data_IF_148473425298
#
_entry.id   IF_148473425298
#
_cell.length_a   1.000
_cell.length_b   1.000
_cell.length_c   1.000
_cell.angle_alpha   90.00
_cell.angle_beta   90.00
_cell.angle_gamma   90.00
#
_symmetry.space_group_name_H-M   'P 1'
#
loop_
_entity.id
_entity.type
_entity.pdbx_description
1 polymer ?
#
# COMPACT_ATOMS: atom_id res chain seq x y z
N UNK A 1 15.99 5.06 -1.35
CA UNK A 1 16.13 4.73 0.36
C UNK A 1 16.27 3.17 -0.11
N UNK A 2 17.36 2.58 0.50
CA UNK A 2 17.45 1.33 0.76
C UNK A 2 17.86 0.78 2.31
N UNK A 3 17.39 -0.47 2.23
CA UNK A 3 17.09 -1.04 3.49
C UNK A 3 17.26 -2.28 3.16
N UNK A 4 18.52 -2.88 3.66
CA UNK A 4 18.82 -4.04 4.16
C UNK A 4 18.54 -4.74 5.50
N UNK A 5 17.39 -6.07 5.48
CA UNK A 5 17.79 -6.68 6.49
C UNK A 5 17.50 -8.01 6.36
N UNK A 6 17.82 -9.03 7.50
CA UNK A 6 17.39 -10.56 7.16
C UNK A 6 17.60 -11.10 5.78
N UNK A 7 18.72 -10.91 5.32
CA UNK A 7 19.23 -11.30 3.90
C UNK A 7 18.31 -11.00 2.68
N UNK A 8 17.09 -9.64 2.84
CA UNK A 8 16.57 -8.95 2.09
C UNK A 8 16.47 -7.45 1.80
N UNK A 9 16.92 -7.00 0.54
CA UNK A 9 17.00 -5.93 -0.19
C UNK A 9 15.27 -5.32 -0.23
N UNK A 10 15.16 -4.00 0.16
CA UNK A 10 14.05 -3.63 -0.18
C UNK A 10 14.26 -1.92 -0.12
N UNK A 11 14.09 -1.79 -1.57
CA UNK A 11 14.47 -0.53 -2.48
C UNK A 11 13.56 0.61 -2.86
N UNK A 12 13.79 1.62 -2.29
CA UNK A 12 12.57 2.58 -2.38
C UNK A 12 12.57 3.80 -3.49
N UNK A 13 12.44 4.19 -4.40
CA UNK A 13 12.56 5.20 -5.02
C UNK A 13 11.59 6.37 -5.19
N UNK A 14 11.65 7.68 -4.96
CA UNK A 14 10.53 8.92 -5.16
C UNK A 14 10.42 8.80 -6.63
N UNK A 15 8.71 8.75 -6.54
CA UNK A 15 8.25 9.79 -8.06
C UNK A 15 7.76 10.53 -7.46
N UNK A 16 6.48 11.26 -8.73
CA UNK A 16 6.25 12.83 -9.09
C UNK A 16 5.09 12.59 -7.84
N UNK A 17 4.16 10.97 -7.33
CA UNK A 17 3.35 11.40 -6.63
C UNK A 17 3.37 10.70 -5.11
N UNK A 18 4.77 10.33 -4.79
CA UNK A 18 5.21 9.39 -3.61
C UNK A 18 6.31 8.80 -3.72
N UNK A 19 5.73 7.46 -3.35
CA UNK A 19 7.07 6.52 -3.28
C UNK A 19 6.76 5.24 -4.37
N UNK A 20 7.67 4.77 -4.72
CA UNK A 20 7.94 3.26 -5.56
C UNK A 20 8.25 2.42 -4.59
N UNK A 21 8.26 1.10 -4.59
CA UNK A 21 9.21 -0.16 -4.26
C UNK A 21 10.02 -0.52 -5.62
N UNK A 22 11.23 -0.95 -5.71
CA UNK A 22 12.01 -0.90 -6.57
C UNK A 22 12.41 -2.41 -6.85
N UNK A 23 12.94 -2.87 -5.15
CA UNK A 23 13.62 -4.55 -5.00
C UNK A 23 12.21 -5.06 -3.96
N UNK A 24 12.36 -6.04 -3.53
CA UNK A 24 12.47 -7.13 -4.21
C UNK A 24 12.34 -7.17 -6.16
N UNK A 25 10.92 -6.76 -6.48
CA UNK A 25 10.65 -6.10 -7.48
C UNK A 25 9.80 -5.08 -7.78
N UNK A 26 9.29 -4.38 -8.79
CA UNK A 26 8.50 -3.12 -8.98
C UNK A 26 7.33 -3.53 -8.44
N UNK A 27 6.95 -2.64 -6.74
CA UNK A 27 5.85 -2.89 -6.63
C UNK A 27 5.04 -1.36 -6.33
N UNK A 28 3.82 -1.59 -6.04
CA UNK A 28 3.42 -0.07 -5.41
C UNK A 28 3.64 0.26 -3.83
N UNK A 29 4.16 1.16 -3.74
CA UNK A 29 3.93 1.72 -1.90
C UNK A 29 2.92 2.67 -1.56
N UNK A 30 3.04 2.53 0.23
CA UNK A 30 2.45 2.97 0.77
C UNK A 30 3.04 4.06 0.73
N UNK A 31 3.28 5.06 0.09
CA UNK A 31 4.04 6.76 0.59
C UNK A 31 4.07 6.78 1.92
N UNK A 32 2.80 6.69 2.84
CA UNK A 32 2.83 7.31 4.21
C UNK A 32 3.53 6.27 5.27
N UNK A 33 3.21 5.30 4.85
CA UNK A 33 4.57 4.08 5.87
C UNK A 33 5.82 4.68 5.06
N UNK A 34 6.37 5.04 4.18
CA UNK A 34 7.61 5.29 3.62
C UNK A 34 8.05 6.23 3.53
N UNK A 35 7.44 7.57 4.26
CA UNK A 35 7.66 8.28 4.45
C UNK A 35 7.87 8.43 6.27
N UNK A 36 7.16 8.26 6.79
CA UNK A 36 6.87 7.87 7.94
C UNK A 36 8.44 6.74 8.57
N UNK A 37 9.22 5.74 7.59
CA UNK A 37 10.04 5.18 7.78
C UNK A 37 11.36 6.01 7.57
N UNK A 38 11.11 7.00 6.35
CA UNK A 38 12.34 7.88 6.06
C UNK A 38 12.53 8.90 7.54
N UNK A 39 11.25 9.57 7.96
CA UNK A 39 11.22 10.47 9.03
C UNK A 39 11.95 9.98 10.42
N UNK A 40 11.32 8.66 10.17
CA UNK A 40 12.19 8.06 11.59
C UNK A 40 13.50 7.89 11.62
N UNK A 41 14.14 7.22 10.44
CA UNK A 41 15.64 7.30 10.10
C UNK A 41 16.15 9.01 10.38
N UNK A 42 15.74 10.19 9.76
CA UNK A 42 16.14 11.25 9.86
C UNK A 42 16.03 11.89 10.99
N UNK A 43 15.09 11.25 12.01
CA UNK A 43 15.06 11.94 12.86
C UNK A 43 15.91 11.43 14.57
N UNK A 44 16.69 10.62 13.89
CA UNK A 44 17.22 9.53 14.85
C UNK A 44 17.80 10.27 16.09
N UNK A 45 17.86 10.31 17.47
CA UNK A 45 18.77 10.68 18.48
C UNK A 45 19.66 9.77 19.10
N UNK A 46 20.36 10.49 18.72
CA UNK A 46 21.67 9.06 19.29
C UNK A 46 22.00 9.83 20.85
N UNK A 47 21.97 8.96 21.72
CA UNK A 47 22.08 9.22 23.21
C UNK A 47 23.62 9.51 23.30
N UNK A 48 24.59 10.72 23.46
CA UNK A 48 25.21 11.36 23.39
C UNK A 48 25.99 11.20 24.99
N UNK A 49 25.32 10.97 26.00
CA UNK A 49 25.49 10.93 27.48
C UNK A 49 26.57 10.21 27.80
N UNK A 50 27.61 9.46 26.97
CA UNK A 50 28.22 8.21 27.26
C UNK A 50 29.41 9.10 26.82
N UNK A 51 29.69 10.43 26.10
CA UNK A 51 30.85 11.32 25.65
C UNK A 51 31.86 10.40 24.34
N UNK A 52 32.25 11.12 23.45
CA UNK A 52 32.74 10.93 22.20
C UNK A 52 34.16 9.76 22.59
N UNK A 53 33.70 8.32 22.20
CA UNK A 53 34.23 7.60 22.43
C UNK A 53 33.12 6.41 23.58
N UNK A 54 32.32 6.18 23.73
CA UNK A 54 31.56 5.40 24.54
C UNK A 54 32.14 3.88 24.23
N UNK A 55 33.05 3.32 24.65
CA UNK A 55 33.25 1.58 24.68
C UNK A 55 32.36 0.62 24.95
N UNK A 56 31.29 0.77 25.83
CA UNK A 56 30.01 -0.08 26.07
C UNK A 56 30.00 -0.05 25.15
N UNK A 57 29.06 1.15 24.55
CA UNK A 57 28.48 1.04 23.25
C UNK A 57 29.05 0.58 21.73
N UNK A 58 30.20 0.97 21.33
CA UNK A 58 30.78 0.30 20.61
C UNK A 58 31.09 -1.52 20.98
N UNK A 59 31.38 -1.78 22.14
CA UNK A 59 31.60 -3.54 22.13
C UNK A 59 30.01 -3.80 22.07
N UNK A 60 29.19 -3.31 22.91
CA UNK A 60 27.46 -3.89 22.68
C UNK A 60 27.14 -4.21 21.37
N UNK A 61 27.68 -2.99 20.03
CA UNK A 61 27.46 -2.96 18.57
C UNK A 61 27.80 -4.09 17.90
N UNK A 62 29.84 -4.24 18.28
CA UNK A 62 30.04 -5.77 17.97
C UNK A 62 29.70 -6.87 18.01
N UNK A 63 29.10 -7.48 18.97
CA UNK A 63 28.60 -8.02 19.44
C UNK A 63 27.01 -8.38 19.43
N UNK A 64 26.30 -7.37 18.90
CA UNK A 64 24.55 -7.11 18.76
C UNK A 64 24.43 -8.12 17.15
N UNK A 65 23.46 -8.62 17.30
CA UNK A 65 22.72 -9.05 16.00
C UNK A 65 22.39 -7.79 15.08
N UNK A 66 22.41 -8.53 13.75
CA UNK A 66 22.06 -7.00 12.72
C UNK A 66 20.70 -7.16 12.28
N UNK A 67 20.28 -5.92 12.91
CA UNK A 67 19.09 -5.75 12.43
C UNK A 67 18.34 -5.43 11.07
N UNK A 68 19.04 -4.10 10.77
CA UNK A 68 19.10 -3.16 9.49
C UNK A 68 20.28 -2.87 8.59
N UNK A 69 20.35 -2.78 7.61
CA UNK A 69 21.45 -1.66 7.23
C UNK A 69 20.54 -0.51 6.12
N UNK A 70 20.43 0.68 6.47
CA UNK A 70 20.13 1.71 5.35
C UNK A 70 20.89 2.50 4.54
N UNK A 71 21.04 3.05 3.65
CA UNK A 71 20.77 4.27 2.68
C UNK A 71 20.41 4.76 2.27
N UNK A 72 20.08 6.50 2.80
CA UNK A 72 19.14 7.22 2.34
C UNK A 72 20.19 8.10 1.40
N UNK A 73 19.72 8.57 0.37
CA UNK A 73 20.26 9.46 -0.42
C UNK A 73 19.46 10.46 -0.28
N UNK A 74 20.19 11.89 -0.39
CA UNK A 74 19.63 13.22 -0.38
C UNK A 74 20.32 14.25 -0.39
N UNK A 75 20.35 15.50 -0.65
CA UNK A 75 20.67 16.52 -1.59
C UNK A 75 22.01 16.56 -1.25
N UNK A 76 23.00 16.04 0.30
CA UNK A 76 24.10 16.61 0.64
C UNK A 76 24.57 14.92 0.69
N UNK A 77 24.28 14.15 -0.23
CA UNK A 77 24.86 13.01 -0.25
C UNK A 77 23.94 11.70 0.19
N UNK A 78 24.66 10.57 -0.32
CA UNK A 78 24.33 9.51 0.85
C UNK A 78 24.91 9.34 2.46
N UNK A 79 23.72 9.18 3.03
CA UNK A 79 23.80 8.65 4.32
C UNK A 79 23.69 7.22 4.56
N UNK A 80 24.73 6.69 5.58
CA UNK A 80 24.60 5.34 5.82
C UNK A 80 24.14 4.99 7.47
N UNK A 81 23.19 4.19 8.21
CA UNK A 81 23.01 3.32 9.16
C UNK A 81 22.89 2.32 9.29
N UNK A 82 23.76 1.81 10.30
CA UNK A 82 24.03 0.17 10.68
C UNK A 82 22.96 0.18 11.69
N UNK A 83 22.28 -0.81 12.03
CA UNK A 83 21.39 -0.50 13.07
C UNK A 83 21.66 -2.21 13.54
N UNK A 84 22.08 -1.91 14.87
CA UNK A 84 22.49 -3.71 15.73
C UNK A 84 21.56 -3.77 17.49
N UNK A 85 21.34 -5.06 17.34
CA UNK A 85 20.37 -5.35 18.91
C UNK A 85 21.26 -6.18 19.63
N UNK A 86 21.29 -5.68 20.79
CA UNK A 86 22.06 -6.25 21.88
C UNK A 86 21.28 -6.41 22.98
N UNK A 87 20.92 -7.91 23.28
CA UNK A 87 19.28 -7.63 24.46
C UNK A 87 18.46 -7.47 23.97
N UNK A 88 18.32 -5.76 25.59
CA UNK A 88 16.94 -4.89 24.87
C UNK A 88 17.84 -3.38 24.67
N UNK A 89 18.69 -3.53 23.83
CA UNK A 89 19.97 -2.02 23.80
C UNK A 89 19.18 -2.33 22.35
N UNK A 90 19.47 -1.17 21.74
CA UNK A 90 19.57 -0.84 19.94
C UNK A 90 20.46 0.27 20.19
N UNK A 91 21.81 -0.48 18.67
CA UNK A 91 22.42 0.43 18.89
C UNK A 91 23.05 0.67 17.76
N UNK A 92 23.22 1.96 17.24
CA UNK A 92 23.47 2.64 15.74
C UNK A 92 24.78 3.06 15.35
N UNK A 93 25.58 2.46 14.32
CA UNK A 93 26.76 3.17 13.30
C UNK A 93 26.03 4.17 12.43
N UNK A 94 26.16 5.54 12.40
CA UNK A 94 25.86 6.79 11.03
C UNK A 94 26.80 6.95 10.14
N UNK A 95 27.13 7.22 9.20
CA UNK A 95 27.76 7.70 8.36
C UNK A 95 27.84 9.58 8.91
N UNK A 96 26.99 9.68 10.01
CA UNK A 96 26.97 11.43 10.17
C UNK A 96 27.85 11.65 11.62
N UNK A 97 28.37 10.68 12.21
CA UNK A 97 28.65 11.04 13.50
C UNK A 97 29.62 9.27 13.94
N UNK A 98 30.93 9.83 14.05
CA UNK A 98 31.92 8.88 14.38
C UNK A 98 31.19 8.11 16.06
N UNK A 99 31.82 6.37 15.74
CA UNK A 99 31.35 6.01 16.67
C UNK A 99 29.56 4.96 16.88
N UNK A 100 29.66 4.58 17.81
CA UNK A 100 28.12 3.31 18.30
C UNK A 100 27.69 4.25 19.58
N UNK A 101 26.14 4.31 19.04
CA UNK A 101 25.37 4.95 20.12
C UNK A 101 24.20 4.27 20.37
N UNK A 102 23.56 4.61 21.56
CA UNK A 102 22.34 4.09 22.06
C UNK A 102 21.13 4.59 21.56
N UNK A 103 20.37 3.98 20.38
CA UNK A 103 19.01 4.71 19.83
C UNK A 103 17.90 4.16 20.87
N UNK A 104 16.69 4.99 20.42
CA UNK A 104 15.54 5.04 20.82
C UNK A 104 14.83 3.24 20.44
N UNK A 105 14.21 2.04 21.28
CA UNK A 105 14.13 1.03 20.77
C UNK A 105 12.77 1.07 19.64
N UNK A 106 11.96 2.61 19.74
CA UNK A 106 11.11 3.07 17.93
C UNK A 106 11.70 2.90 16.79
N UNK A 107 12.80 3.02 17.09
CA UNK A 107 13.46 3.26 15.58
C UNK A 107 13.76 1.59 15.07
N UNK A 108 13.98 0.14 16.00
CA UNK A 108 14.01 -0.74 15.55
C UNK A 108 12.91 -1.35 14.97
N UNK A 109 12.00 -1.09 15.88
CA UNK A 109 10.62 -1.52 15.82
C UNK A 109 10.25 -0.81 14.35
N UNK A 110 10.52 0.25 13.63
CA UNK A 110 10.28 0.97 12.26
C UNK A 110 11.14 0.08 11.48
N UNK A 111 12.71 0.05 12.00
CA UNK A 111 13.29 -1.17 10.54
C UNK A 111 12.90 -2.15 10.61
N UNK A 112 12.28 -3.02 11.32
CA UNK A 112 11.79 -4.17 11.79
C UNK A 112 10.52 -4.66 10.72
N UNK A 113 9.83 -3.40 10.63
CA UNK A 113 8.75 -4.12 9.58
C UNK A 113 8.33 -4.27 7.97
N UNK A 114 7.82 -5.50 7.93
CA UNK A 114 8.46 -6.42 6.63
C UNK A 114 7.78 -5.71 5.31
N UNK A 115 8.08 -6.24 4.30
CA UNK A 115 8.31 -5.39 3.22
C UNK A 115 6.52 -4.88 2.75
N UNK A 116 5.55 -6.25 3.55
CA UNK A 116 4.39 -6.00 3.42
C UNK A 116 3.66 -4.87 4.04
N UNK A 117 4.31 -4.34 4.91
CA UNK A 117 4.02 -3.25 5.55
C UNK A 117 3.84 -2.07 5.03
N UNK A 118 4.87 -1.92 3.82
CA UNK A 118 5.28 -0.62 2.86
C UNK A 118 4.55 -1.00 1.86
N UNK A 119 3.75 -1.72 1.46
CA UNK A 119 3.01 -1.80 0.30
C UNK A 119 1.65 -1.18 0.12
N UNK A 120 1.50 -0.93 -0.95
CA UNK A 120 0.09 -0.29 -1.10
C UNK A 120 -0.83 -0.84 -1.11
N UNK A 121 -2.16 -0.93 -0.14
CA UNK A 121 -3.03 -2.53 -0.07
C UNK A 121 -4.56 -1.81 -1.16
N UNK A 122 -4.62 -0.64 -1.07
CA UNK A 122 -5.20 -0.26 -1.95
C UNK A 122 -5.49 -0.62 -3.53
N UNK A 123 -6.78 -1.39 -3.97
CA UNK A 123 -6.97 -1.71 -5.46
C UNK A 123 -7.48 -1.14 -6.54
N UNK A 124 -7.71 0.47 -5.76
CA UNK A 124 -7.80 1.55 -6.47
C UNK A 124 -7.80 2.93 -5.94
N UNK A 125 -6.90 3.53 -7.18
CA UNK A 125 -5.83 4.81 -6.81
C UNK A 125 -6.76 6.16 -7.61
N UNK A 126 -7.89 5.78 -7.62
CA UNK A 126 -9.07 7.54 -8.25
C UNK A 126 -9.13 7.97 -7.36
N UNK A 127 -8.79 7.23 -6.03
CA UNK A 127 -8.82 8.50 -4.71
C UNK A 127 -10.14 9.45 -4.68
N UNK A 128 -9.72 10.60 -4.52
CA UNK A 128 -10.75 11.68 -4.07
C UNK A 128 -11.39 12.21 -5.63
N UNK A 129 -10.80 11.58 -7.10
CA UNK A 129 -11.60 11.57 -8.08
C UNK A 129 -12.63 11.04 -8.24
N UNK A 130 -13.77 11.69 -8.79
CA UNK A 130 -15.12 10.79 -8.96
C UNK A 130 -15.11 10.19 -10.60
N UNK A 131 -15.36 8.98 -10.19
CA UNK A 131 -15.50 7.77 -11.56
C UNK A 131 -16.84 8.44 -12.61
N UNK A 132 -16.26 8.78 -13.95
CA UNK A 132 -17.14 8.75 -14.48
C UNK A 132 -17.91 7.63 -15.28
N UNK A 133 -17.22 6.87 -15.23
CA UNK A 133 -17.79 5.68 -15.68
C UNK A 133 -17.64 4.18 -14.21
N UNK A 134 -17.80 3.20 -14.30
CA UNK A 134 -17.65 1.91 -13.67
C UNK A 134 -18.29 0.32 -14.53
N UNK A 135 -17.62 -0.51 -14.42
CA UNK A 135 -18.16 -1.77 -15.18
C UNK A 135 -17.62 -2.73 -14.13
N UNK A 136 -18.99 -3.73 -13.87
CA UNK A 136 -18.60 -4.23 -13.20
C UNK A 136 -19.36 -5.83 -14.28
N UNK A 137 -18.56 -6.89 -13.68
CA UNK A 137 -18.81 -8.38 -14.33
C UNK A 137 -18.89 -9.17 -13.41
N UNK A 138 -19.71 -10.06 -13.21
CA UNK A 138 -20.28 -11.05 -12.20
C UNK A 138 -20.12 -12.17 -12.80
N UNK A 139 -19.58 -13.51 -13.47
CA UNK A 139 -20.34 -14.49 -13.83
C UNK A 139 -21.02 -14.08 -14.63
N UNK A 140 -22.43 -14.49 -15.00
CA UNK A 140 -23.50 -13.67 -16.05
C UNK A 140 -24.11 -12.40 -16.41
N UNK A 141 -23.86 -11.51 -14.78
CA UNK A 141 -24.13 -10.58 -14.91
C UNK A 141 -23.42 -9.25 -15.04
N UNK A 142 -23.56 -8.19 -15.57
CA UNK A 142 -22.93 -6.65 -15.97
C UNK A 142 -23.84 -5.83 -15.67
N UNK A 143 -22.67 -4.65 -15.02
CA UNK A 143 -23.12 -3.42 -14.28
C UNK A 143 -22.40 -2.30 -15.73
N UNK A 144 -22.91 -1.42 -16.28
CA UNK A 144 -22.48 -0.10 -16.97
C UNK A 144 -22.89 0.79 -16.75
N UNK A 145 -22.24 1.48 -16.09
CA UNK A 145 -22.52 2.97 -15.35
C UNK A 145 -21.97 4.16 -15.67
N UNK A 146 -22.78 4.92 -16.67
CA UNK A 146 -21.87 6.16 -16.79
C UNK A 146 -22.62 7.32 -15.94
N UNK A 147 -21.36 8.22 -15.41
CA UNK A 147 -22.29 9.75 -15.25
C UNK A 147 -22.59 10.53 -15.66
N UNK A 148 -23.44 10.95 -15.97
CA UNK A 148 -23.26 12.62 -16.69
C UNK A 148 -24.02 14.24 -15.68
N UNK A 149 -23.31 14.44 -15.56
CA UNK A 149 -23.82 15.53 -14.89
C UNK A 149 -23.19 15.09 -13.40
N UNK A 150 -24.91 15.56 -12.57
CA UNK A 150 -24.75 14.62 -11.35
C UNK A 150 -25.42 13.82 -11.25
N UNK A 151 -26.28 12.60 -12.23
CA UNK A 151 -26.97 12.03 -12.50
C UNK A 151 -25.92 9.84 -13.24
N UNK A 152 -26.78 9.77 -12.38
CA UNK A 152 -25.73 8.34 -13.12
C UNK A 152 -26.81 7.57 -13.80
N UNK A 153 -26.47 6.58 -14.81
CA UNK A 153 -26.94 5.47 -16.14
C UNK A 153 -26.35 4.41 -15.87
N UNK A 154 -28.13 3.42 -15.75
CA UNK A 154 -27.05 2.19 -16.50
C UNK A 154 -28.15 1.78 -17.11
N UNK A 155 -27.31 1.20 -18.23
CA UNK A 155 -28.40 1.24 -20.07
C UNK A 155 -28.95 1.99 -20.24
N UNK A 156 -28.17 2.61 -20.06
CA UNK A 156 -29.28 4.26 -20.86
C UNK A 156 -30.29 4.47 -20.10
N UNK A 157 -30.72 4.49 -18.91
CA UNK A 157 -31.82 4.62 -17.94
C UNK A 157 -31.35 5.05 -16.75
N UNK A 158 -31.89 6.28 -16.37
CA UNK A 158 -31.65 6.98 -15.04
C UNK A 158 -31.51 6.04 -13.95
N UNK A 159 -30.34 5.88 -13.05
CA UNK A 159 -30.56 5.37 -11.96
C UNK A 159 -30.67 5.72 -10.49
N UNK A 160 -30.35 4.78 -9.15
CA UNK A 160 -30.43 5.61 -7.96
C UNK A 160 -28.40 5.82 -7.82
N UNK A 161 -29.05 7.34 -7.55
CA UNK A 161 -27.78 8.64 -7.65
C UNK A 161 -26.84 7.52 -6.03
N UNK A 162 -27.44 7.48 -5.34
CA UNK A 162 -27.22 7.24 -3.80
C UNK A 162 -26.60 5.90 -4.29
N UNK A 163 -27.23 4.85 -4.85
CA UNK A 163 -26.65 3.08 -4.78
C UNK A 163 -25.75 3.13 -5.27
N UNK A 164 -25.07 4.10 -6.65
CA UNK A 164 -23.96 4.08 -7.39
C UNK A 164 -22.86 4.51 -6.35
N UNK A 165 -23.29 5.61 -5.71
CA UNK A 165 -21.98 6.54 -4.87
C UNK A 165 -22.03 5.84 -3.96
N UNK A 166 -22.94 4.90 -2.90
CA UNK A 166 -22.00 3.92 -2.52
C UNK A 166 -21.22 2.70 -2.86
N UNK A 167 -21.34 2.14 -3.72
CA UNK A 167 -20.72 1.42 -4.86
C UNK A 167 -19.32 1.89 -4.63
N UNK A 168 -19.17 3.08 -5.44
CA UNK A 168 -17.96 4.08 -5.16
C UNK A 168 -17.34 4.03 -4.38
N UNK A 169 -17.84 4.39 -2.95
CA UNK A 169 -17.08 4.34 -1.55
C UNK A 169 -16.69 3.23 -1.40
N UNK A 170 -17.57 2.30 -1.60
CA UNK A 170 -16.79 0.79 -1.38
C UNK A 170 -15.67 -0.01 -2.15
N UNK A 171 -15.54 0.57 -3.46
CA UNK A 171 -14.21 0.27 -4.34
C UNK A 171 -13.06 1.47 -3.80
N UNK A 172 -13.74 2.36 -3.71
CA UNK A 172 -12.61 3.41 -3.23
C UNK A 172 -11.66 2.90 -1.63
N UNK A 173 -12.83 2.49 -0.44
CA UNK A 173 -12.31 1.79 0.07
C UNK A 173 -11.49 0.24 0.43
N UNK A 174 -12.19 -0.44 -0.36
CA UNK A 174 -10.89 -1.65 -1.11
C UNK A 174 -10.10 -1.97 -0.52
N UNK A 175 -9.58 -2.09 0.19
CA UNK A 175 -8.07 -3.11 0.63
C UNK A 175 -7.96 -4.13 0.70
N UNK A 176 -6.19 -4.82 0.72
CA UNK A 176 -5.71 -6.04 0.88
C UNK A 176 -5.73 -6.05 2.07
N UNK A 177 -6.16 -7.32 2.97
CA UNK A 177 -5.42 -7.96 3.99
C UNK A 177 -3.73 -8.72 3.72
N UNK A 178 -3.55 -8.65 2.74
CA UNK A 178 -2.69 -9.95 2.73
C UNK A 178 -1.77 -9.38 1.10
N UNK A 179 -0.74 -10.38 0.81
CA UNK A 179 -0.26 -10.20 -0.19
C UNK A 179 0.50 -11.20 -1.18
N UNK A 180 -0.68 -12.61 -1.34
CA UNK A 180 -0.15 -14.10 -1.22
C UNK A 180 0.77 -14.18 -2.71
N UNK A 181 1.51 -15.47 -2.86
CA UNK A 181 1.84 -15.22 -4.04
C UNK A 181 1.70 -16.38 -5.35
N UNK A 182 0.35 -16.98 -4.42
CA UNK A 182 -0.39 -17.61 -5.40
C UNK A 182 -1.54 -17.91 -5.05
N UNK A 183 -2.56 -18.42 -5.76
CA UNK A 183 -4.02 -18.95 -5.44
C UNK A 183 -5.14 -17.79 -6.53
N UNK A 184 -4.81 -16.84 -6.81
CA UNK A 184 -5.30 -16.25 -8.17
C UNK A 184 -5.34 -17.32 -9.41
N UNK A 185 -6.97 -17.96 -9.83
CA UNK A 185 -7.19 -18.80 -10.83
C UNK A 185 -7.77 -18.37 -11.75
N UNK A 186 -9.25 -18.22 -11.82
CA UNK A 186 -10.08 -17.54 -12.96
C UNK A 186 -10.94 -16.44 -12.63
N UNK A 187 -11.33 -15.51 -12.95
CA UNK A 187 -11.43 -13.88 -12.85
C UNK A 187 -13.47 -14.37 -12.49
N UNK A 188 -13.90 -14.29 -11.48
CA UNK A 188 -15.12 -14.41 -11.04
C UNK A 188 -16.16 -13.40 -11.17
N UNK A 189 -15.33 -12.08 -10.60
CA UNK A 189 -15.91 -10.88 -10.98
C UNK A 189 -14.32 -10.02 -11.75
N UNK A 190 -14.75 -8.92 -12.51
CA UNK A 190 -13.89 -8.02 -13.18
C UNK A 190 -14.52 -6.74 -12.59
N UNK A 191 -13.84 -5.29 -11.95
CA UNK A 191 -14.16 -4.04 -12.01
C UNK A 191 -13.47 -3.56 -12.78
N UNK A 192 -13.54 -2.21 -13.63
CA UNK A 192 -13.29 -1.31 -14.39
C UNK A 192 -13.80 -0.54 -13.89
N UNK A 193 -12.39 0.76 -13.15
CA UNK A 193 -13.08 1.82 -12.81
C UNK A 193 -12.50 3.19 -13.93
N UNK A 194 -13.17 4.43 -14.47
CA UNK A 194 -12.68 4.82 -15.02
C UNK A 194 -12.81 6.85 -14.50
N UNK A 195 -11.79 7.16 -14.35
CA UNK A 195 -11.85 8.38 -13.46
C UNK A 195 -10.89 9.46 -14.41
N UNK A 196 -10.87 10.50 -14.00
CA UNK A 196 -9.62 11.77 -13.80
C UNK A 196 -10.31 12.30 -15.94
N UNK A 197 -11.63 12.33 -16.24
CA UNK A 197 -12.01 12.22 -17.38
C UNK A 197 -11.90 11.46 -18.06
N UNK A 198 -11.42 10.32 -18.27
CA UNK A 198 -11.61 8.87 -19.09
C UNK A 198 -9.61 8.80 -18.99
N UNK A 199 -8.70 9.16 -18.24
CA UNK A 199 -7.73 9.44 -18.45
C UNK A 199 -7.32 8.59 -17.74
N UNK A 200 -7.52 7.85 -16.68
CA UNK A 200 -7.09 6.89 -15.68
C UNK A 200 -8.44 5.30 -15.77
N UNK A 201 -7.97 4.61 -16.46
CA UNK A 201 -8.59 3.28 -16.41
C UNK A 201 -8.13 2.25 -15.42
N UNK A 202 -8.89 1.83 -14.39
CA UNK A 202 -8.49 0.80 -13.43
C UNK A 202 -8.75 -0.54 -13.74
N UNK A 203 -8.51 -1.55 -13.79
CA UNK A 203 -9.18 -3.05 -13.69
C UNK A 203 -8.57 -3.27 -12.64
N UNK A 204 -9.69 -4.41 -11.59
CA UNK A 204 -9.28 -5.13 -10.69
C UNK A 204 -10.19 -6.93 -11.28
N UNK A 205 -9.31 -7.65 -11.16
CA UNK A 205 -10.07 -9.00 -11.55
C UNK A 205 -10.19 -9.83 -10.07
N UNK A 206 -10.96 -10.60 -9.73
CA UNK A 206 -11.04 -11.30 -8.48
C UNK A 206 -11.39 -13.01 -8.85
N UNK A 207 -10.78 -13.68 -7.91
CA UNK A 207 -11.17 -15.06 -8.19
C UNK A 207 -11.48 -15.65 -6.31
N UNK A 208 -12.07 -16.23 -6.57
CA UNK A 208 -12.51 -16.75 -5.08
C UNK A 208 -11.45 -17.80 -4.64
N UNK A 209 -11.18 -17.93 -3.31
CA UNK A 209 -10.18 -19.08 -2.85
C UNK A 209 -10.33 -19.57 -2.17
N UNK A 210 -11.34 -20.50 -1.49
CA UNK A 210 -12.03 -21.55 -0.73
C UNK A 210 -12.57 -20.10 0.35
N UNK A 211 -12.72 -19.47 1.40
CA UNK A 211 -13.29 -18.65 2.65
C UNK A 211 -13.15 -17.17 2.17
N UNK A 212 -12.12 -16.78 1.01
CA UNK A 212 -11.59 -15.04 1.05
C UNK A 212 -11.39 -14.94 -0.70
N UNK A 213 -11.23 -14.35 -0.92
CA UNK A 213 -11.05 -13.61 -2.19
C UNK A 213 -9.49 -13.29 -2.59
N UNK A 214 -8.92 -13.61 -3.64
CA UNK A 214 -7.85 -12.94 -4.27
C UNK A 214 -7.90 -12.30 -5.52
N UNK A 215 -7.37 -10.76 -5.68
CA UNK A 215 -7.45 -10.10 -6.80
C UNK A 215 -5.97 -9.47 -7.10
N UNK A 216 -6.10 -9.36 -8.73
CA UNK A 216 -4.76 -8.78 -9.22
C UNK A 216 -6.13 -7.71 -9.95
N UNK A 217 -4.57 -6.40 -10.10
CA UNK A 217 -4.69 -5.12 -10.30
C UNK A 217 -4.42 -5.59 -12.27
N UNK A 218 -4.96 -5.12 -12.93
CA UNK A 218 -4.21 -5.41 -14.34
C UNK A 218 -2.95 -4.16 -14.63
N UNK A 219 -1.70 -5.17 -15.04
CA UNK A 219 -0.68 -4.33 -15.59
C UNK A 219 0.89 -4.33 -14.13
N UNK A 220 0.46 -5.09 -13.81
CA UNK A 220 1.20 -5.71 -12.01
C UNK A 220 0.99 -7.00 -11.78
N UNK A 221 2.35 -7.40 -11.14
CA UNK A 221 2.05 -8.66 -10.87
C UNK A 221 1.98 -9.10 -9.01
N UNK A 222 1.23 -8.26 -8.92
CA UNK A 222 1.02 -8.37 -7.23
C UNK A 222 -0.52 -9.28 -7.38
N UNK A 223 -0.40 -10.18 -6.26
CA UNK A 223 -1.63 -10.55 -5.55
C UNK A 223 -1.77 -9.82 -4.83
N UNK A 224 -3.49 -9.69 -4.00
CA UNK A 224 -3.70 -8.96 -3.25
C UNK A 224 -5.37 -9.93 -2.54
N UNK A 225 -5.02 -10.40 -1.49
CA UNK A 225 -5.97 -11.02 -0.83
C UNK A 225 -7.38 -9.86 0.11
N UNK A 226 -8.57 -10.63 -0.35
CA UNK A 226 -9.17 -9.43 0.30
C UNK A 226 -10.26 -9.90 1.10
N UNK A 227 -10.69 -9.54 2.10
CA UNK A 227 -11.90 -10.11 2.97
C UNK A 227 -13.13 -10.21 2.17
N UNK A 228 -13.57 -11.65 2.36
CA UNK A 228 -15.05 -11.70 2.01
C UNK A 228 -16.19 -10.89 2.51
N UNK A 229 -16.09 -10.09 3.42
CA UNK A 229 -16.97 -9.48 3.74
C UNK A 229 -16.90 -8.19 2.62
N UNK A 230 -15.91 -7.34 2.03
CA UNK A 230 -15.67 -6.33 1.25
C UNK A 230 -15.78 -6.49 0.19
N UNK A 231 -15.78 -7.98 -0.52
CA UNK A 231 -16.06 -8.52 -2.19
C UNK A 231 -17.69 -8.82 -1.70
N UNK A 232 -17.74 -9.23 -0.79
CA UNK A 232 -19.55 -9.67 -1.00
C UNK A 232 -20.11 -8.22 -0.49
N UNK A 233 -19.98 -6.83 0.28
CA UNK A 233 -20.49 -5.83 0.52
C UNK A 233 -20.63 -5.04 -1.24
N UNK A 234 -19.14 -5.13 -2.09
CA UNK A 234 -19.14 -4.55 -2.94
C UNK A 234 -20.20 -5.41 -3.89
N UNK A 235 -20.36 -6.83 -4.39
CA UNK A 235 -21.33 -7.34 -5.18
C UNK A 235 -22.80 -7.03 -4.78
N UNK A 236 -22.89 -7.11 -3.49
CA UNK A 236 -24.33 -6.70 -2.68
C UNK A 236 -24.93 -5.12 -3.26
N UNK A 237 -23.98 -4.36 -3.17
CA UNK A 237 -23.89 -2.48 -3.50
C UNK A 237 -24.38 -2.75 -5.15
N UNK A 238 -23.62 -3.57 -5.81
CA UNK A 238 -23.87 -3.88 -7.63
C UNK A 238 -25.08 -4.10 -7.41
N UNK A 239 -25.73 -5.47 -7.11
CA UNK A 239 -26.68 -6.08 -7.44
C UNK A 239 -28.20 -4.74 -6.57
N UNK A 240 -27.96 -3.95 -5.80
CA UNK A 240 -28.87 -3.14 -5.38
C UNK A 240 -29.58 -1.85 -6.24
N UNK A 241 -27.96 -1.86 -7.35
CA UNK A 241 -28.53 -0.58 -8.36
C UNK A 241 -29.34 -1.11 -9.97
N UNK A 242 -30.74 0.18 -9.50
CA UNK A 242 -31.65 -0.09 -10.37
C UNK A 242 -32.14 1.21 -11.23
N UNK A 243 -32.71 0.80 -12.28
CA UNK A 243 -33.26 2.09 -12.95
C UNK A 243 -34.16 2.40 -12.32
N UNK A 244 -34.35 3.99 -11.95
CA UNK A 244 -35.24 4.69 -11.31
C UNK A 244 -36.66 4.14 -11.83
N UNK A 245 -37.82 3.98 -11.48
CA UNK A 245 -39.07 3.69 -12.01
C UNK A 245 -39.70 5.11 -12.53
N UNK A 246 -39.77 5.53 -13.43
CA UNK A 246 -40.51 6.94 -13.94
C UNK A 246 -41.94 6.94 -12.98
N UNK A 247 -41.71 8.35 -12.46
CA UNK A 247 -43.24 8.21 -11.74
C UNK A 247 -44.45 8.57 -12.76
N UNK A 248 -45.65 7.60 -12.69
CA UNK A 248 -46.72 7.80 -13.11
C UNK A 248 -47.03 9.16 -12.47
N UNK A 249 -47.27 10.53 -13.70
CA UNK A 249 -48.20 11.98 -13.43
C UNK A 249 -49.32 11.04 -13.77
#
# INVERSE_FOLDING_TARGET
>A
MKLEKKGQTIEFARIKDGWQILKPEPLRADSFAVDELVRSIADVRMDLSGGENNDAAATKFGQGTLVAKVALAGDQGTQTLELRKSKDDYLAKSSAADGAYKVDASLGTTLERSLNEFRNKKLFDFGFEDPGKLEIHEGQKSWFLARSGNDWWFNDKKTDTTAVESLVEKLRDLTATGFPTSGFSSAEIAVTVTSGQGKQVEKVMISKLGDHYIARRDNEPSLYELSASDVNDITAAADSIKPVTAAKH
#
